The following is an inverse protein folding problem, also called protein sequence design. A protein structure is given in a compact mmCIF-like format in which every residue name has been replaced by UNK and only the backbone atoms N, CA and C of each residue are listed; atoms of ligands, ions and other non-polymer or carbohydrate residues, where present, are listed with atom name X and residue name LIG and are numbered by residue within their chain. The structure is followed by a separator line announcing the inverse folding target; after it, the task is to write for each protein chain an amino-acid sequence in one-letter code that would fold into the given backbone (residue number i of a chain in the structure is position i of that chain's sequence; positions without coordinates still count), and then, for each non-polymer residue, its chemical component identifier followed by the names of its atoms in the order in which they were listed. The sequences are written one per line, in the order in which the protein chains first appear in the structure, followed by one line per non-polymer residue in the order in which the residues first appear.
data_IF_978389454149
#
_entry.id   IF_978389454149
#
_cell.length_a   1.000
_cell.length_b   1.000
_cell.length_c   1.000
_cell.angle_alpha   90.00
_cell.angle_beta   90.00
_cell.angle_gamma   90.00
#
_symmetry.space_group_name_H-M   'P 1'
#
loop_
_entity.id
_entity.type
_entity.pdbx_description
1 polymer ?
#
# COMPACT_ATOMS: atom_id res chain seq x y z
N UNK A 1 -66.72 -12.62 -17.56
CA UNK A 1 -65.22 -12.87 -16.80
C UNK A 1 -64.68 -11.69 -16.40
N UNK A 2 -64.57 -11.05 -15.30
CA UNK A 2 -63.64 -10.22 -14.89
C UNK A 2 -62.78 -10.92 -13.80
N UNK A 3 -61.39 -11.02 -14.25
CA UNK A 3 -60.15 -11.16 -13.94
C UNK A 3 -59.69 -10.36 -12.53
N UNK A 4 -59.80 -9.86 -11.71
CA UNK A 4 -59.09 -8.55 -10.93
C UNK A 4 -57.57 -9.09 -10.58
N UNK A 5 -57.01 -8.37 -10.73
CA UNK A 5 -55.35 -8.55 -10.70
C UNK A 5 -55.42 -8.12 -9.42
N UNK A 6 -54.99 -8.81 -8.40
CA UNK A 6 -54.69 -8.09 -6.73
C UNK A 6 -52.82 -7.52 -6.89
N UNK A 7 -52.60 -6.89 -7.11
CA UNK A 7 -51.26 -6.13 -7.03
C UNK A 7 -51.28 -6.37 -5.60
N UNK A 8 -50.31 -7.26 -5.30
CA UNK A 8 -49.58 -7.28 -3.72
C UNK A 8 -49.01 -6.41 -3.12
N UNK A 9 -49.61 -5.53 -2.11
CA UNK A 9 -49.41 -3.77 -1.64
C UNK A 9 -47.99 -4.87 -0.77
N UNK A 10 -47.03 -4.70 -0.76
CA UNK A 10 -46.25 -5.09 0.44
C UNK A 10 -46.44 -4.04 1.27
N UNK A 11 -46.66 -4.39 2.60
CA UNK A 11 -46.37 -4.11 3.86
C UNK A 11 -45.12 -3.77 4.03
N UNK A 12 -45.43 -1.95 4.14
CA UNK A 12 -44.24 -1.78 4.57
C UNK A 12 -43.98 -0.91 6.19
N UNK A 13 -43.58 -2.56 6.45
CA UNK A 13 -43.29 -2.36 8.10
C UNK A 13 -42.56 -1.50 8.70
N UNK A 14 -43.52 -0.41 9.69
CA UNK A 14 -43.19 0.75 9.98
C UNK A 14 -41.20 0.05 10.58
N UNK A 15 -40.93 -0.61 11.14
CA UNK A 15 -39.99 -0.93 11.45
C UNK A 15 -38.56 -1.03 10.69
N UNK A 16 -38.77 -1.13 9.04
CA UNK A 16 -38.13 -1.10 8.27
C UNK A 16 -37.87 0.41 7.92
N UNK A 17 -38.80 1.18 7.97
CA UNK A 17 -37.85 3.12 8.08
C UNK A 17 -37.23 3.25 8.63
N UNK A 18 -36.89 2.06 10.25
CA UNK A 18 -35.69 3.25 10.95
C UNK A 18 -34.70 2.09 11.08
N UNK A 19 -35.00 0.92 11.11
CA UNK A 19 -33.61 -0.01 10.84
C UNK A 19 -32.48 0.08 9.96
N UNK A 20 -33.11 0.27 8.63
CA UNK A 20 -32.19 0.61 7.24
C UNK A 20 -31.28 1.34 7.50
N UNK A 21 -31.69 2.88 7.68
CA UNK A 21 -31.08 4.05 7.85
C UNK A 21 -30.16 3.92 9.15
N UNK A 22 -30.49 3.37 10.30
CA UNK A 22 -29.65 2.82 11.64
C UNK A 22 -28.64 1.83 11.07
N UNK A 23 -28.88 1.27 10.09
CA UNK A 23 -27.44 0.12 9.54
C UNK A 23 -26.63 0.68 9.11
N UNK A 24 -27.13 1.71 7.85
CA UNK A 24 -26.64 2.49 7.17
C UNK A 24 -25.54 3.69 7.65
N UNK A 25 -26.06 4.07 8.85
CA UNK A 25 -25.28 5.04 9.81
C UNK A 25 -24.33 4.33 10.44
N UNK A 26 -24.14 3.27 11.29
CA UNK A 26 -23.37 2.25 12.12
C UNK A 26 -22.36 2.07 10.71
N UNK A 27 -22.62 1.53 9.67
CA UNK A 27 -21.65 1.25 8.33
C UNK A 27 -20.72 2.14 8.26
N UNK A 28 -21.28 3.31 7.62
CA UNK A 28 -20.99 4.52 7.08
C UNK A 28 -19.89 4.69 8.24
N UNK A 29 -20.09 5.46 9.82
CA UNK A 29 -19.20 5.78 10.99
C UNK A 29 -18.01 4.55 10.75
N UNK A 30 -18.37 3.40 11.06
CA UNK A 30 -17.52 2.51 10.70
C UNK A 30 -16.77 2.47 10.03
N UNK A 31 -17.04 2.92 8.84
CA UNK A 31 -16.23 2.78 7.38
C UNK A 31 -15.45 4.38 7.54
N UNK A 32 -15.57 5.25 8.07
CA UNK A 32 -15.29 6.42 8.09
C UNK A 32 -14.02 6.77 9.76
N UNK A 33 -14.37 5.68 10.33
CA UNK A 33 -13.45 5.39 11.53
C UNK A 33 -12.06 4.79 11.09
N UNK A 34 -12.68 3.66 10.26
CA UNK A 34 -11.37 2.74 9.87
C UNK A 34 -10.78 3.68 8.64
N UNK A 35 -10.98 4.56 7.98
CA UNK A 35 -10.47 5.35 6.70
C UNK A 35 -9.70 6.14 8.06
N UNK A 36 -10.13 6.81 8.81
CA UNK A 36 -9.23 7.70 9.37
C UNK A 36 -7.95 6.97 10.19
N UNK A 37 -8.05 6.08 10.92
CA UNK A 37 -7.47 5.37 12.03
C UNK A 37 -6.32 4.59 10.96
N UNK A 38 -6.82 4.38 9.89
CA UNK A 38 -5.43 3.94 8.90
C UNK A 38 -4.83 4.53 8.42
N UNK A 39 -4.99 5.72 8.07
CA UNK A 39 -4.66 6.97 7.21
C UNK A 39 -4.69 6.83 5.95
N UNK A 40 -5.74 6.39 5.29
CA UNK A 40 -6.17 6.11 4.11
C UNK A 40 -5.29 7.08 3.16
N UNK A 41 -6.17 8.45 3.25
CA UNK A 41 -6.10 9.87 2.83
C UNK A 41 -4.51 10.02 2.30
N UNK A 42 -3.31 9.86 3.34
CA UNK A 42 -2.21 9.37 3.13
C UNK A 42 -1.56 9.02 1.89
N UNK A 43 -1.97 8.07 1.71
CA UNK A 43 -1.52 7.04 0.19
C UNK A 43 -1.87 7.99 -1.01
N UNK A 44 -2.74 8.72 -1.20
CA UNK A 44 -2.99 9.84 -1.98
C UNK A 44 -1.23 10.46 -2.33
N UNK A 45 -0.85 10.87 -1.50
CA UNK A 45 0.43 11.58 -1.49
C UNK A 45 1.67 11.02 -1.62
N UNK A 46 2.42 11.62 -2.22
CA UNK A 46 4.21 10.70 -2.67
C UNK A 46 4.91 10.75 -1.51
N UNK A 47 4.73 11.06 -0.20
CA UNK A 47 5.43 11.12 0.55
C UNK A 47 5.76 9.55 0.99
N UNK A 48 7.39 9.06 1.42
CA UNK A 48 7.53 8.09 1.88
C UNK A 48 7.01 7.85 3.15
N UNK A 49 7.04 8.47 4.37
CA UNK A 49 5.88 8.16 5.92
C UNK A 49 4.82 7.45 5.24
N UNK A 50 3.73 7.96 4.25
CA UNK A 50 2.77 7.13 4.04
C UNK A 50 3.26 5.39 3.74
N UNK A 51 4.15 5.21 3.39
CA UNK A 51 4.51 3.86 2.82
C UNK A 51 4.94 3.12 4.35
N UNK A 52 5.34 3.51 5.22
CA UNK A 52 5.38 2.92 6.74
C UNK A 52 4.21 3.07 7.53
N UNK A 53 2.94 3.74 7.22
CA UNK A 53 2.39 3.49 8.01
C UNK A 53 1.99 1.86 8.58
N UNK A 54 2.16 1.05 7.95
CA UNK A 54 2.40 0.00 8.51
C UNK A 54 3.73 -0.43 8.74
N UNK A 55 4.14 -1.50 10.25
CA UNK A 55 5.53 -1.20 10.45
C UNK A 55 6.07 -2.67 9.87
N UNK A 56 5.11 -3.35 8.98
CA UNK A 56 5.61 -4.59 7.99
C UNK A 56 6.79 -3.60 6.71
N UNK A 57 6.37 -2.51 6.65
CA UNK A 57 7.26 -1.78 5.47
C UNK A 57 8.75 -1.10 6.22
N UNK A 58 8.41 -1.55 7.50
CA UNK A 58 10.01 -0.47 8.25
C UNK A 58 11.51 -0.84 7.79
N UNK A 59 11.68 -2.13 6.99
CA UNK A 59 13.18 -2.59 6.68
C UNK A 59 13.14 -2.12 5.28
N UNK A 60 11.92 -1.89 4.61
CA UNK A 60 12.21 -1.56 2.98
C UNK A 60 12.48 -0.12 3.51
N UNK A 61 11.76 0.70 4.33
CA UNK A 61 12.18 2.15 4.34
C UNK A 61 13.51 2.56 4.56
N UNK A 62 13.98 2.03 5.87
CA UNK A 62 15.20 1.82 6.06
C UNK A 62 16.40 1.43 5.79
N UNK A 63 16.11 0.17 4.24
CA UNK A 63 16.91 0.25 3.27
C UNK A 63 17.21 1.16 2.19
N UNK A 64 15.79 1.67 1.87
CA UNK A 64 15.74 2.44 0.56
C UNK A 64 16.28 3.77 1.41
N UNK A 65 15.96 4.03 2.80
CA UNK A 65 16.65 5.66 3.18
C UNK A 65 17.85 5.41 3.15
N UNK A 66 18.84 4.23 3.79
CA UNK A 66 20.15 4.24 3.60
C UNK A 66 20.74 3.91 2.23
N UNK A 67 20.07 3.80 1.01
CA UNK A 67 20.23 3.89 -0.82
C UNK A 67 20.62 5.03 -1.06
N UNK A 68 21.38 4.92 -2.27
CA UNK A 68 21.93 5.85 -3.19
C UNK A 68 20.51 7.02 -3.93
N UNK A 69 19.26 5.96 -3.87
CA UNK A 69 18.01 6.05 -4.17
C UNK A 69 16.98 6.74 -2.99
N UNK A 70 17.30 6.71 -1.75
CA UNK A 70 16.70 7.57 -0.74
C UNK A 70 17.18 9.29 -0.46
N UNK A 71 17.84 9.50 -1.20
CA UNK A 71 18.53 10.97 -1.16
C UNK A 71 17.69 11.72 -2.24
N UNK A 72 17.40 11.16 -3.03
CA UNK A 72 16.84 12.00 -4.68
C UNK A 72 15.29 11.06 -5.32
N UNK A 73 15.02 10.54 -4.73
CA UNK A 73 13.29 9.37 -4.93
C UNK A 73 12.76 8.78 -3.94
N UNK A 74 11.40 8.99 -4.01
CA UNK A 74 10.38 8.34 -3.34
C UNK A 74 9.71 7.30 -3.46
N UNK A 75 9.34 6.66 -2.55
CA UNK A 75 8.99 4.92 -2.60
C UNK A 75 8.23 4.83 -4.15
N UNK A 76 7.37 5.64 -4.75
CA UNK A 76 6.34 6.50 -5.68
C UNK A 76 7.00 6.31 -7.26
N UNK A 77 8.31 6.57 -6.69
CA UNK A 77 8.99 6.91 -8.27
C UNK A 77 9.47 5.82 -8.85
N UNK A 78 10.15 4.47 -7.67
CA UNK A 78 9.94 2.54 -8.41
C UNK A 78 8.86 2.56 -8.41
N UNK A 79 8.04 2.60 -7.69
CA UNK A 79 6.55 1.16 -6.99
C UNK A 79 5.37 1.90 -7.77
N UNK A 80 5.44 2.76 -8.65
CA UNK A 80 3.96 3.56 -9.10
C UNK A 80 4.35 3.81 -10.18
N UNK A 81 3.34 3.60 -11.30
CA UNK A 81 3.94 3.58 -12.95
C UNK A 81 3.54 5.18 -12.87
N UNK A 82 4.33 6.05 -13.90
CA UNK A 82 4.44 8.02 -14.57
C UNK A 82 4.06 8.00 -15.97
N UNK A 83 3.75 6.77 -16.71
CA UNK A 83 2.67 7.32 -17.63
C UNK A 83 1.90 7.90 -18.25
N UNK A 84 0.59 7.88 -16.93
CA UNK A 84 -0.26 8.47 -16.80
C UNK A 84 -1.17 8.56 -15.64
N UNK A 85 -1.94 9.75 -15.11
CA UNK A 85 -2.30 9.50 -13.93
C UNK A 85 -3.45 8.32 -13.19
N UNK A 86 -4.45 8.34 -14.75
CA UNK A 86 -4.85 6.98 -14.19
C UNK A 86 -4.71 5.73 -13.87
N UNK A 87 -3.84 5.35 -14.62
CA UNK A 87 -2.55 4.19 -14.31
C UNK A 87 -2.14 4.51 -13.08
N UNK A 88 -1.62 5.68 -12.49
CA UNK A 88 -1.22 5.73 -11.01
C UNK A 88 -2.12 5.54 -10.60
N UNK A 89 -2.99 6.11 -10.26
CA UNK A 89 -4.20 6.01 -9.05
C UNK A 89 -4.88 4.57 -9.10
N UNK A 90 -4.93 3.67 -10.39
CA UNK A 90 -5.73 2.48 -10.62
C UNK A 90 -4.65 1.60 -9.80
N UNK A 91 -3.28 1.73 -10.13
CA UNK A 91 -2.45 1.06 -9.83
C UNK A 91 -2.08 0.87 -7.92
N UNK A 92 -1.92 2.13 -7.64
CA UNK A 92 -1.86 2.23 -6.00
C UNK A 92 -3.46 1.86 -5.27
N UNK A 93 -4.47 2.06 -5.95
CA UNK A 93 -5.68 1.53 -5.54
C UNK A 93 -5.45 -0.30 -5.11
N UNK A 94 -5.48 -0.54 -6.81
CA UNK A 94 -5.49 -2.15 -6.58
C UNK A 94 -4.17 -2.65 -5.64
N UNK A 95 -3.20 -2.20 -5.55
CA UNK A 95 -2.30 -2.70 -4.66
C UNK A 95 -2.57 -2.31 -2.96
N UNK A 96 -2.74 -1.02 -2.99
CA UNK A 96 -3.10 -0.71 -1.56
C UNK A 96 -4.30 -1.80 -0.90
N UNK A 97 -5.69 -2.31 -1.92
CA UNK A 97 -6.02 -2.85 -1.51
C UNK A 97 -5.76 -4.42 -1.29
N UNK A 98 -5.22 -4.74 -2.08
CA UNK A 98 -4.38 -6.34 -1.71
C UNK A 98 -3.53 -6.10 -0.49
N UNK A 99 -3.23 -5.20 -0.12
CA UNK A 99 -2.29 -4.78 0.74
C UNK A 99 -2.90 -4.96 1.75
N UNK A 100 -4.26 -3.94 1.88
CA UNK A 100 -5.35 -3.69 2.92
C UNK A 100 -5.79 -5.39 3.12
N UNK A 101 -5.93 -6.26 2.42
CA UNK A 101 -6.46 -7.86 2.54
C UNK A 101 -5.62 -8.68 3.14
N UNK A 102 -4.78 -8.45 2.88
CA UNK A 102 -3.44 -9.08 3.03
C UNK A 102 -3.31 -9.36 4.26
N UNK A 103 -3.21 -8.01 4.93
CA UNK A 103 -2.82 -7.80 6.24
C UNK A 103 -4.53 -8.01 7.38
N UNK A 104 -5.37 -7.84 7.25
CA UNK A 104 -6.94 -7.88 7.15
C UNK A 104 -6.70 -9.85 7.76
N UNK A 105 -6.32 -10.46 7.02
CA UNK A 105 -6.62 -11.26 7.50
C UNK A 105 -4.91 -12.53 7.52
N UNK A 106 -4.04 -11.65 7.78
CA UNK A 106 -3.09 -12.02 8.35
C UNK A 106 -2.02 -12.88 7.01
N UNK A 107 -1.97 -12.80 6.10
CA UNK A 107 -2.10 -13.33 4.98
C UNK A 107 0.11 -13.05 4.51
N UNK A 108 0.42 -12.48 5.46
CA UNK A 108 2.03 -11.76 4.99
C UNK A 108 2.83 -12.89 5.45
N UNK A 109 3.42 -13.11 4.36
CA UNK A 109 4.85 -14.15 3.84
C UNK A 109 5.87 -13.11 4.93
N UNK A 110 6.56 -14.05 5.54
CA UNK A 110 7.91 -13.67 5.89
C UNK A 110 8.63 -13.50 5.45
N UNK A 111 8.69 -13.04 3.77
CA UNK A 111 9.41 -12.92 2.60
C UNK A 111 8.57 -12.65 1.38
N UNK A 112 8.51 -10.65 1.81
CA UNK A 112 8.05 -9.78 1.12
C UNK A 112 8.59 -9.90 -0.51
N UNK A 113 8.03 -10.60 -1.31
CA UNK A 113 8.36 -10.69 -2.80
C UNK A 113 7.86 -9.61 -4.05
N UNK A 114 8.36 -8.60 -4.66
CA UNK A 114 7.47 -8.18 -5.58
C UNK A 114 6.70 -8.70 -6.83
N UNK A 115 5.46 -9.01 -6.90
CA UNK A 115 5.20 -9.32 -7.66
C UNK A 115 5.13 -8.96 -9.03
N UNK A 116 4.56 -9.90 -10.10
CA UNK A 116 4.76 -9.59 -11.95
C UNK A 116 4.52 -8.13 -12.27
N UNK A 117 3.20 -7.68 -11.57
CA UNK A 117 2.77 -6.04 -11.93
C UNK A 117 3.85 -5.46 -11.01
N UNK A 118 4.10 -5.49 -10.10
CA UNK A 118 5.02 -4.30 -9.42
C UNK A 118 6.29 -4.56 -10.00
N UNK A 119 6.74 -5.73 -10.40
CA UNK A 119 8.07 -5.67 -10.75
C UNK A 119 8.06 -5.25 -12.75
N UNK A 120 7.18 -5.01 -13.67
CA UNK A 120 7.07 -4.68 -14.65
C UNK A 120 7.01 -2.42 -14.13
N UNK A 121 6.18 -2.47 -13.24
CA UNK A 121 6.44 -0.56 -13.15
C UNK A 121 7.89 -0.30 -12.21
N UNK A 122 8.39 -1.33 -11.89
CA UNK A 122 9.58 -1.19 -11.34
C UNK A 122 10.57 -1.05 -12.31
N UNK A 123 11.04 -1.89 -13.39
CA UNK A 123 11.67 -1.97 -14.51
C UNK A 123 11.36 -1.11 -15.40
N UNK A 124 9.96 -0.36 -15.66
CA UNK A 124 9.82 0.65 -16.70
C UNK A 124 10.30 2.46 -15.98
N UNK A 125 10.37 2.43 -15.06
CA UNK A 125 10.68 2.81 -13.68
C UNK A 125 12.44 3.38 -13.55
N UNK A 126 13.10 1.98 -13.57
CA UNK A 126 14.37 2.23 -13.80
C UNK A 126 14.52 2.67 -14.89
N UNK A 127 14.51 1.83 -16.35
CA UNK A 127 14.27 2.71 -17.59
C UNK A 127 14.25 4.07 -17.67
N UNK A 128 13.27 4.27 -17.09
CA UNK A 128 12.57 6.06 -17.41
C UNK A 128 13.95 7.11 -16.77
N UNK A 129 14.27 6.64 -15.37
CA UNK A 129 15.02 7.51 -14.73
C UNK A 129 16.93 7.13 -15.59
N UNK A 130 17.23 6.12 -15.90
CA UNK A 130 18.58 6.06 -16.53
C UNK A 130 18.67 5.52 -17.69
N UNK A 131 17.52 6.30 -18.92
CA UNK A 131 17.73 6.21 -20.42
C UNK A 131 18.60 6.13 -21.00
N UNK A 132 19.43 7.36 -20.57
CA UNK A 132 20.57 8.17 -21.37
C UNK A 132 21.94 7.27 -20.43
N UNK A 133 21.67 7.19 -19.43
CA UNK A 133 23.10 5.93 -19.24
C UNK A 133 22.66 4.32 -20.16
N UNK A 134 21.35 4.06 -20.40
CA UNK A 134 21.14 2.74 -20.93
C UNK A 134 21.49 2.79 -22.56
N UNK A 135 21.05 3.88 -23.46
CA UNK A 135 20.92 3.96 -24.55
C UNK A 135 22.21 3.51 -25.41
N UNK A 136 23.57 3.99 -24.64
CA UNK A 136 24.40 3.25 -24.71
C UNK A 136 25.20 1.57 -24.65
N UNK A 137 23.97 0.76 -23.78
CA UNK A 137 24.27 -0.32 -23.72
C UNK A 137 23.10 -1.26 -24.27
N UNK A 138 23.44 -1.86 -25.15
CA UNK A 138 22.06 -3.08 -25.40
C UNK A 138 21.36 -3.74 -24.61
N UNK A 139 22.10 -3.94 -23.30
CA UNK A 139 20.86 -4.50 -22.02
C UNK A 139 20.66 -3.56 -21.50
N UNK A 140 20.51 -2.23 -21.47
CA UNK A 140 19.54 -1.21 -20.71
C UNK A 140 18.27 -0.97 -21.06
N UNK A 141 17.68 -1.75 -22.29
CA UNK A 141 16.66 -1.77 -22.92
C UNK A 141 15.52 -2.93 -22.75
N UNK A 142 16.04 -3.93 -21.73
CA UNK A 142 15.70 -4.81 -21.18
C UNK A 142 14.33 -4.81 -20.73
N UNK A 143 12.84 -4.84 -21.26
CA UNK A 143 11.33 -4.72 -20.43
C UNK A 143 11.07 -5.76 -19.73
N UNK A 144 10.08 -5.57 -18.66
CA UNK A 144 10.42 -6.80 -17.90
C UNK A 144 9.29 -7.94 -18.39
N UNK A 145 8.92 -8.00 -19.22
CA UNK A 145 7.99 -8.58 -20.31
C UNK A 145 9.61 -9.37 -20.88
N UNK A 146 10.45 -8.94 -21.41
CA UNK A 146 11.20 -9.51 -21.92
C UNK A 146 11.93 -10.60 -21.15
N UNK A 147 12.16 -9.62 -19.65
CA UNK A 147 13.05 -10.65 -18.88
C UNK A 147 12.04 -12.15 -18.03
N UNK A 148 11.07 -12.01 -18.67
CA UNK A 148 9.42 -12.83 -18.41
C UNK A 148 9.97 -14.12 -19.23
N UNK A 149 10.41 -13.57 -20.23
CA UNK A 149 10.57 -14.57 -21.28
C UNK A 149 11.79 -15.11 -21.37
N UNK A 150 12.49 -15.02 -20.67
CA UNK A 150 14.11 -15.47 -20.71
C UNK A 150 14.63 -14.88 -21.60
N UNK A 151 14.76 -13.42 -22.13
CA UNK A 151 15.13 -12.35 -22.95
C UNK A 151 16.07 -11.49 -22.40
N UNK A 152 16.23 -11.54 -21.59
CA UNK A 152 17.27 -10.43 -20.61
C UNK A 152 17.55 -10.77 -19.05
N UNK A 153 17.74 -9.53 -18.16
CA UNK A 153 17.68 -9.73 -16.92
C UNK A 153 16.67 -8.61 -16.69
N UNK A 154 16.05 -7.96 -15.28
CA UNK A 154 15.50 -7.22 -14.59
C UNK A 154 17.02 -6.59 -14.36
N UNK A 155 16.49 -4.94 -14.04
CA UNK A 155 17.86 -4.06 -13.74
C UNK A 155 18.61 -4.48 -12.17
N UNK A 156 17.30 -4.99 -11.34
CA UNK A 156 18.21 -5.31 -9.81
C UNK A 156 18.73 -7.04 -9.82
N UNK A 157 18.86 -7.62 -10.79
CA UNK A 157 19.45 -8.88 -11.19
C UNK A 157 20.70 -8.86 -11.10
N UNK A 158 21.39 -7.67 -11.61
CA UNK A 158 22.48 -7.31 -11.70
C UNK A 158 22.74 -6.06 -10.91
N UNK A 159 21.97 -5.15 -10.78
CA UNK A 159 22.28 -4.24 -9.54
C UNK A 159 21.67 -4.14 -8.26
N UNK A 160 22.46 -5.55 -7.65
CA UNK A 160 21.82 -6.28 -6.72
C UNK A 160 21.48 -5.75 -5.45
N UNK A 161 22.30 -4.18 -5.05
CA UNK A 161 22.61 -3.72 -4.37
C UNK A 161 21.10 -2.36 -4.41
N UNK A 162 20.62 -2.01 -5.24
CA UNK A 162 19.58 -1.44 -5.15
C UNK A 162 18.37 -1.39 -4.12
N UNK A 163 17.90 0.07 -3.61
CA UNK A 163 16.93 -0.26 -2.57
C UNK A 163 16.29 -2.04 -2.13
N UNK A 164 16.51 -2.72 -0.72
CA UNK A 164 16.16 -3.77 0.07
C UNK A 164 17.38 -4.70 -0.77
N UNK A 165 17.96 -4.55 -1.70
CA UNK A 165 19.25 -6.21 -1.30
C UNK A 165 18.10 -6.97 -1.78
N UNK A 166 19.26 -7.69 -1.61
CA UNK A 166 18.97 -9.38 -1.83
C UNK A 166 18.62 -10.20 -0.31
N UNK A 167 18.75 -9.57 0.93
CA UNK A 167 18.55 -9.88 2.00
C UNK A 167 16.74 -9.39 2.30
N UNK A 168 16.04 -10.22 2.11
CA UNK A 168 14.81 -9.31 2.36
C UNK A 168 13.96 -10.26 3.46
N UNK A 169 12.66 -9.84 3.53
CA UNK A 169 12.10 -10.20 5.21
C UNK A 169 12.41 -9.52 6.40
N UNK A 170 11.07 -9.74 7.30
CA UNK A 170 10.56 -8.72 8.23
C UNK A 170 12.19 -8.57 9.50
N UNK A 171 13.13 -9.99 9.12
CA UNK A 171 14.35 -9.55 9.81
C UNK A 171 15.57 -8.84 9.27
N UNK A 172 15.46 -8.42 8.08
CA UNK A 172 16.44 -7.93 7.41
C UNK A 172 17.27 -6.53 8.10
N UNK A 173 16.02 -6.18 8.77
CA UNK A 173 16.40 -5.07 9.71
C UNK A 173 15.70 -4.56 10.94
N UNK A 174 16.16 -5.43 12.10
CA UNK A 174 16.25 -5.63 13.03
C UNK A 174 15.79 -4.53 14.09
N UNK A 175 15.10 -4.07 14.45
CA UNK A 175 14.72 -2.60 15.14
C UNK A 175 15.07 -0.79 14.41
N UNK A 176 14.96 -1.39 13.27
CA UNK A 176 14.76 -0.47 12.47
C UNK A 176 13.91 0.84 13.03
N UNK A 177 14.48 1.67 13.28
CA UNK A 177 14.49 2.85 13.76
C UNK A 177 13.70 3.97 12.91
N UNK A 178 12.22 3.70 11.72
CA UNK A 178 11.81 4.54 11.14
C UNK A 178 11.01 5.67 11.13
N UNK A 179 10.16 6.44 10.82
CA UNK A 179 9.62 7.45 11.44
C UNK A 179 7.93 6.72 11.22
N UNK A 180 7.87 5.71 12.18
CA UNK A 180 6.39 5.02 11.65
C UNK A 180 5.00 6.11 12.25
N UNK A 181 3.98 5.83 11.73
CA UNK A 181 3.07 6.33 12.07
C UNK A 181 2.60 6.95 13.49
N UNK A 182 2.06 7.51 13.74
CA UNK A 182 1.69 8.19 15.02
C UNK A 182 0.63 7.11 15.26
N UNK A 183 0.44 6.75 16.45
CA UNK A 183 -0.91 5.68 17.59
C UNK A 183 -1.77 6.66 17.30
N UNK A 184 -2.90 5.84 17.08
CA UNK A 184 -4.25 6.93 17.23
C UNK A 184 -5.13 6.68 18.81
N UNK A 185 -3.78 6.69 19.34
CA UNK A 185 -4.27 6.43 20.71
C UNK A 185 -4.80 8.28 21.84
N UNK A 186 -5.74 8.30 21.94
CA UNK A 186 -6.51 9.61 22.17
C UNK A 186 -5.40 10.03 23.80
N UNK A 187 -5.10 11.33 23.52
CA UNK A 187 -4.04 11.80 24.41
C UNK A 187 -4.50 11.39 26.13
N UNK A 188 -5.97 11.39 26.40
CA UNK A 188 -6.64 11.49 27.51
C UNK A 188 -6.09 9.76 27.89
N UNK A 189 -6.00 9.05 26.90
CA UNK A 189 -5.63 7.28 27.46
C UNK A 189 -4.52 7.47 27.87
N UNK A 190 -3.38 8.39 27.04
CA UNK A 190 -2.11 8.42 27.19
C UNK A 190 -1.72 8.99 28.22
N UNK A 191 -2.32 10.28 28.98
CA UNK A 191 -1.84 10.49 30.29
C UNK A 191 -2.51 9.16 31.36
N UNK A 192 -3.62 8.49 31.20
CA UNK A 192 -4.06 8.03 32.14
C UNK A 192 -2.94 6.79 32.46
N UNK A 193 -2.07 6.50 31.40
CA UNK A 193 -1.04 4.87 31.68
C UNK A 193 0.08 5.73 32.23
N UNK A 194 -0.01 7.07 31.55
CA UNK A 194 1.68 7.32 32.26
C UNK A 194 1.41 7.73 33.68
N UNK A 195 -0.09 8.35 34.28
CA UNK A 195 0.21 8.62 35.43
C UNK A 195 0.05 7.25 36.55
N UNK A 196 -0.49 6.31 36.02
CA UNK A 196 -0.05 4.94 36.76
C UNK A 196 0.87 4.47 36.63
N UNK A 197 1.60 4.71 35.44
CA UNK A 197 2.84 4.48 36.00
C UNK A 197 3.88 5.09 37.11
N UNK A 198 3.54 6.72 36.94
CA UNK A 198 4.42 7.21 37.97
C UNK A 198 3.72 6.75 39.44
N UNK A 199 2.70 6.34 39.41
CA UNK A 199 2.56 6.23 40.86
C UNK A 199 2.79 4.62 41.24
N UNK A 200 3.97 4.09 40.70
CA UNK A 200 4.33 2.83 40.99
C UNK A 200 5.80 3.32 41.75
#
# INVERSE_FOLDING_TARGET
MATTNKTKQVKKNKYFRYLIPSLVGILLGLSGYIFYISKAYSYLSDDPKACVNCHIMAPEYSTWFHSSHGRNTVCNDCHVPHDNFFRKYYFKASDGLRHATMFTFRMEPQVITMHKPGQMVVQENCIRCHDQLNSVVGTGNVTAQMAHADQGKLCWECHTDVPHGNVRGLNSAPNARVPLASEPVPEWLQNMVKNQQKGK
#
